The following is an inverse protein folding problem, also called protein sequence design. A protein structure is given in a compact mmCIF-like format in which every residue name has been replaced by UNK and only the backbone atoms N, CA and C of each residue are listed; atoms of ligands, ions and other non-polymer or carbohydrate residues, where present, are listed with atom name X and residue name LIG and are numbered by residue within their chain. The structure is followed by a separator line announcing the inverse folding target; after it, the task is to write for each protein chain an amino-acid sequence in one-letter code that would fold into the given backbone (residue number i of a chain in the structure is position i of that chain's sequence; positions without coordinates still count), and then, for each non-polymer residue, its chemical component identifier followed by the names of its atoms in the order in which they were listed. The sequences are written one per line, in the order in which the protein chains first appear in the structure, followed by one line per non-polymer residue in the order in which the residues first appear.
data_IF_012248988560
#
_entry.id   IF_012248988560
#
_cell.length_a   1.000
_cell.length_b   1.000
_cell.length_c   1.000
_cell.angle_alpha   90.00
_cell.angle_beta   90.00
_cell.angle_gamma   90.00
#
_symmetry.space_group_name_H-M   'P 1'
#
loop_
_entity.id
_entity.type
_entity.pdbx_description
1 polymer ?
#
# COMPACT_ATOMS: atom_id res chain seq x y z
N UNK A 1 19.14 18.64 -8.39
CA UNK A 1 17.49 18.47 -7.91
C UNK A 1 16.90 17.18 -8.69
N UNK A 2 16.02 17.01 -9.91
CA UNK A 2 15.32 16.23 -10.48
C UNK A 2 16.04 14.34 -10.81
N UNK A 3 17.11 14.66 -10.86
CA UNK A 3 18.03 13.37 -10.94
C UNK A 3 18.30 12.82 -10.31
N UNK A 4 18.71 13.60 -8.71
CA UNK A 4 18.83 13.72 -7.47
C UNK A 4 17.93 12.49 -6.81
N UNK A 5 16.46 13.36 -7.16
CA UNK A 5 14.98 12.42 -6.56
C UNK A 5 15.24 10.80 -7.33
N UNK A 6 15.33 10.65 -8.22
CA UNK A 6 15.20 9.46 -8.83
C UNK A 6 16.52 8.44 -8.64
N UNK A 7 18.07 9.32 -8.43
CA UNK A 7 19.01 8.24 -8.08
C UNK A 7 18.77 7.84 -6.19
N UNK A 8 18.21 8.59 -5.73
CA UNK A 8 18.03 8.49 -4.18
C UNK A 8 16.73 7.04 -4.12
N UNK A 9 15.39 7.49 -5.22
CA UNK A 9 14.58 6.42 -5.36
C UNK A 9 15.21 4.67 -5.77
N UNK A 10 16.11 4.40 -5.97
CA UNK A 10 16.43 3.27 -5.98
C UNK A 10 17.10 2.80 -5.34
N UNK A 11 17.41 3.23 -3.99
CA UNK A 11 18.12 2.73 -3.09
C UNK A 11 16.73 1.97 -2.32
N UNK A 12 15.42 2.59 -1.90
CA UNK A 12 14.79 2.09 -1.66
C UNK A 12 14.20 0.76 -1.45
N UNK A 13 13.99 -0.04 -3.20
CA UNK A 13 13.76 -0.91 -3.93
C UNK A 13 15.02 -1.93 -3.68
N UNK A 14 16.22 -1.59 -3.71
CA UNK A 14 17.08 -2.49 -3.53
C UNK A 14 17.65 -2.58 -2.27
N UNK A 15 17.51 -2.23 -1.20
CA UNK A 15 17.87 -1.95 0.30
C UNK A 15 16.80 -1.36 1.28
N UNK A 16 16.61 -0.02 1.43
CA UNK A 16 15.94 0.52 2.33
C UNK A 16 15.21 0.27 2.87
N UNK A 17 13.99 -0.45 1.86
CA UNK A 17 12.41 -1.22 2.26
C UNK A 17 12.92 -2.28 3.29
N UNK A 18 13.60 -3.06 2.12
CA UNK A 18 14.31 -4.79 2.76
C UNK A 18 14.50 -4.85 4.17
N UNK A 19 15.53 -3.61 4.96
CA UNK A 19 16.44 -3.62 6.23
C UNK A 19 15.25 -2.71 6.91
N UNK A 20 14.41 -1.81 6.92
CA UNK A 20 13.66 -0.92 7.70
C UNK A 20 12.51 -2.65 7.78
N UNK A 21 11.89 -3.17 6.87
CA UNK A 21 11.17 -4.47 7.32
C UNK A 21 11.58 -5.19 8.14
N UNK A 22 12.95 -5.72 8.21
CA UNK A 22 13.83 -6.54 8.82
C UNK A 22 14.13 -6.09 10.17
N UNK A 23 14.58 -4.76 10.50
CA UNK A 23 14.54 -3.71 11.87
C UNK A 23 13.40 -4.14 12.85
N UNK A 24 12.80 -3.42 11.49
CA UNK A 24 10.72 -3.53 12.10
C UNK A 24 10.63 -4.49 13.12
N UNK A 25 10.67 -6.06 12.06
CA UNK A 25 10.20 -7.32 12.86
C UNK A 25 11.60 -8.25 14.06
N UNK A 26 12.44 -7.48 14.12
CA UNK A 26 13.64 -7.92 14.71
C UNK A 26 13.45 -7.34 15.95
N UNK A 27 12.97 -5.94 15.77
CA UNK A 27 12.55 -5.19 17.10
C UNK A 27 11.55 -5.73 17.89
N UNK A 28 10.34 -6.14 17.15
CA UNK A 28 9.14 -6.67 17.46
C UNK A 28 9.10 -8.04 17.89
N UNK A 29 9.98 -8.84 17.91
CA UNK A 29 10.39 -10.20 17.92
C UNK A 29 11.50 -9.91 19.14
N UNK A 30 12.26 -9.74 19.78
CA UNK A 30 13.27 -9.48 20.85
C UNK A 30 12.29 -8.48 21.68
N UNK A 31 11.63 -7.56 21.52
CA UNK A 31 10.51 -7.17 22.26
C UNK A 31 9.81 -8.16 23.31
N UNK A 32 9.00 -9.07 22.13
CA UNK A 32 8.65 -10.25 22.84
C UNK A 32 9.13 -11.30 23.72
N UNK A 33 10.03 -11.67 23.40
CA UNK A 33 11.43 -12.36 24.26
C UNK A 33 11.91 -11.40 25.46
N UNK A 34 11.69 -10.40 25.94
CA UNK A 34 11.79 -9.54 26.98
C UNK A 34 10.34 -9.10 27.77
N UNK A 35 9.52 -9.79 27.49
CA UNK A 35 7.86 -9.95 28.32
C UNK A 35 7.40 -8.33 27.75
N UNK A 36 8.20 -7.49 26.68
CA UNK A 36 7.46 -5.99 25.89
C UNK A 36 6.56 -6.40 25.30
N UNK A 37 5.23 -5.87 25.80
CA UNK A 37 4.07 -5.63 24.78
C UNK A 37 4.10 -4.24 24.50
N UNK A 38 4.36 -4.51 22.63
CA UNK A 38 4.15 -3.55 22.30
C UNK A 38 2.98 -3.28 21.62
N UNK A 39 2.22 -1.67 21.35
CA UNK A 39 1.11 -1.06 20.79
C UNK A 39 2.16 -0.73 20.01
N UNK A 40 1.58 -1.19 18.32
CA UNK A 40 1.53 -0.59 17.23
C UNK A 40 3.09 0.18 16.86
N UNK A 41 4.47 -0.81 17.25
CA UNK A 41 5.22 0.17 17.02
C UNK A 41 6.05 0.56 15.94
N UNK A 42 6.34 2.17 15.67
CA UNK A 42 7.30 2.05 14.72
C UNK A 42 8.70 2.43 15.25
N UNK A 43 9.82 1.57 15.20
CA UNK A 43 10.99 1.67 15.82
C UNK A 43 12.10 2.91 15.03
N UNK A 44 11.67 2.58 13.61
CA UNK A 44 12.15 4.00 12.72
C UNK A 44 11.25 4.40 12.09
N UNK A 45 11.27 5.67 11.65
CA UNK A 45 10.46 6.69 10.15
C UNK A 45 12.06 6.86 9.75
N UNK A 46 11.75 7.00 8.16
CA UNK A 46 12.18 7.64 7.27
C UNK A 46 11.36 8.84 6.55
N UNK A 47 12.71 9.95 6.77
CA UNK A 47 12.01 11.19 6.11
C UNK A 47 13.24 11.35 5.00
N UNK A 48 13.30 12.62 4.06
CA UNK A 48 13.52 12.95 2.75
C UNK A 48 13.47 14.61 2.39
N UNK A 49 14.62 15.04 2.74
CA UNK A 49 14.71 16.66 2.19
C UNK A 49 15.11 17.35 0.61
N UNK A 50 15.44 15.55 0.36
CA UNK A 50 15.69 15.86 -1.21
C UNK A 50 14.28 15.92 -1.94
N UNK A 51 14.39 17.00 -3.40
CA UNK A 51 13.32 17.40 -3.25
C UNK A 51 11.96 18.54 -3.04
N UNK A 52 12.20 18.72 -1.62
CA UNK A 52 11.98 19.85 -1.21
C UNK A 52 11.81 20.35 0.25
N UNK A 53 13.36 20.76 0.20
CA UNK A 53 14.45 21.58 1.28
C UNK A 53 14.56 22.86 -0.18
N UNK A 54 13.95 23.89 -0.19
CA UNK A 54 13.81 25.20 -0.56
C UNK A 54 14.88 26.36 -0.14
N UNK A 55 15.74 26.42 1.08
CA UNK A 55 16.04 27.10 1.66
C UNK A 55 17.69 27.24 0.35
N UNK A 56 17.63 28.67 0.10
CA UNK A 56 18.77 29.36 -0.48
C UNK A 56 18.90 28.48 -2.26
N UNK A 57 17.83 27.60 -2.55
CA UNK A 57 17.87 26.59 -3.51
C UNK A 57 17.02 27.10 -4.65
N UNK A 58 17.29 28.01 -5.85
CA UNK A 58 16.10 28.24 -6.52
C UNK A 58 15.46 27.04 -7.83
N UNK A 59 16.39 25.87 -7.60
CA UNK A 59 16.04 24.61 -8.73
C UNK A 59 14.64 23.88 -7.98
N UNK A 60 14.55 24.57 -6.60
CA UNK A 60 13.51 23.25 -6.03
C UNK A 60 12.14 23.95 -5.98
N UNK A 61 11.43 23.64 -6.98
CA UNK A 61 9.90 24.14 -7.17
C UNK A 61 9.05 23.49 -6.62
N UNK A 62 7.49 23.69 -7.05
CA UNK A 62 6.26 23.40 -6.33
C UNK A 62 6.35 22.16 -7.31
N UNK A 63 6.69 22.04 -8.61
CA UNK A 63 6.35 20.81 -9.58
C UNK A 63 7.58 19.85 -9.08
N UNK A 64 9.35 20.14 -8.81
CA UNK A 64 9.55 19.25 -8.11
C UNK A 64 9.40 18.73 -6.94
N UNK A 65 8.72 18.92 -5.93
CA UNK A 65 8.07 19.03 -4.64
C UNK A 65 6.77 17.74 -5.15
N UNK A 66 6.20 18.10 -5.97
CA UNK A 66 4.91 17.00 -6.63
C UNK A 66 5.84 16.19 -7.18
N UNK A 67 6.65 16.18 -8.09
CA UNK A 67 7.77 14.93 -8.89
C UNK A 67 7.96 14.01 -7.48
N UNK A 68 8.42 14.75 -6.80
CA UNK A 68 9.51 13.97 -5.60
C UNK A 68 8.20 13.25 -4.80
N UNK A 69 6.96 13.61 -4.42
CA UNK A 69 5.84 13.16 -3.79
C UNK A 69 5.50 11.69 -4.64
N UNK A 70 5.06 12.39 -5.99
CA UNK A 70 4.71 11.54 -7.12
C UNK A 70 5.91 10.21 -6.97
N UNK A 71 7.24 10.38 -7.15
CA UNK A 71 7.88 9.38 -7.30
C UNK A 71 7.76 8.39 -6.04
N UNK A 72 7.84 8.70 -4.96
CA UNK A 72 8.04 8.08 -3.43
C UNK A 72 7.03 7.61 -3.23
N UNK A 73 5.71 7.96 -3.52
CA UNK A 73 4.20 7.27 -3.58
C UNK A 73 4.07 5.83 -4.55
N UNK A 74 4.99 6.20 -6.12
CA UNK A 74 5.37 5.40 -6.89
C UNK A 74 5.63 4.04 -6.28
N UNK A 75 7.07 4.09 -6.03
CA UNK A 75 8.07 3.09 -5.27
C UNK A 75 7.09 2.04 -4.10
N UNK A 76 6.73 3.07 -3.18
CA UNK A 76 6.11 1.95 -1.98
C UNK A 76 4.78 1.48 -2.69
N UNK A 77 4.23 2.08 -3.51
CA UNK A 77 2.67 1.58 -3.82
C UNK A 77 3.10 0.05 -4.82
N UNK A 78 3.70 0.41 -5.36
CA UNK A 78 4.47 -0.53 -6.60
C UNK A 78 4.92 -2.05 -5.39
N UNK A 79 5.57 -1.59 -4.68
CA UNK A 79 6.74 -2.57 -3.55
C UNK A 79 4.69 -3.47 -3.15
N UNK A 80 4.47 -2.44 -2.58
CA UNK A 80 3.04 -3.00 -1.77
C UNK A 80 2.35 -4.42 -3.14
N UNK A 81 1.93 -3.67 -3.72
CA UNK A 81 1.51 -4.21 -5.14
C UNK A 81 2.11 -5.86 -5.24
N UNK A 82 3.67 -5.92 -5.43
CA UNK A 82 3.96 -7.10 -5.97
C UNK A 82 3.84 -7.80 -4.46
N UNK A 83 4.01 -7.57 -3.27
CA UNK A 83 3.47 -8.24 -2.37
C UNK A 83 2.44 -8.91 -2.05
N UNK A 84 1.44 -8.16 -2.58
CA UNK A 84 0.35 -8.58 -2.53
C UNK A 84 -0.33 -9.55 -3.71
N UNK A 85 0.58 -9.44 -4.79
CA UNK A 85 0.96 -10.75 -6.21
C UNK A 85 1.76 -11.51 -5.66
N UNK A 86 1.80 -11.29 -5.11
CA UNK A 86 2.97 -12.81 -4.81
C UNK A 86 2.45 -13.67 -3.44
N UNK A 87 1.68 -12.92 -2.54
CA UNK A 87 0.82 -14.14 -1.46
C UNK A 87 -0.56 -14.06 -2.39
N UNK A 88 -1.09 -13.70 -3.23
CA UNK A 88 -2.52 -14.01 -4.39
C UNK A 88 -2.11 -15.53 -4.65
N UNK A 89 -0.60 -15.46 -5.49
CA UNK A 89 -0.01 -16.69 -6.15
C UNK A 89 0.26 -17.56 -4.77
N UNK A 90 0.69 -17.62 -3.90
CA UNK A 90 1.19 -18.03 -2.47
C UNK A 90 -0.48 -18.82 -1.72
N UNK A 91 -1.27 -17.97 -1.72
CA UNK A 91 -1.78 -18.25 -0.88
C UNK A 91 -3.14 -19.28 -0.93
N UNK A 92 -3.40 -20.74 -1.61
CA UNK A 92 -4.77 -20.65 -2.18
C UNK A 92 -5.42 -21.68 -0.82
N UNK A 93 -5.36 -21.20 -0.49
CA UNK A 93 -6.12 -21.69 0.70
C UNK A 93 -7.78 -21.91 0.55
N UNK A 94 -8.37 -22.83 0.54
CA UNK A 94 -9.99 -23.42 -0.07
C UNK A 94 -10.57 -23.08 1.65
N UNK A 95 -11.99 -22.43 1.21
CA UNK A 95 -13.05 -21.94 2.21
C UNK A 95 -13.59 -24.04 3.24
N UNK A 96 -13.35 -24.61 1.60
CA UNK A 96 -13.82 -26.12 2.08
C UNK A 96 -13.08 -27.20 3.09
N UNK A 97 -11.67 -26.57 3.41
CA UNK A 97 -10.26 -27.05 4.13
C UNK A 97 -10.10 -26.15 5.20
N UNK A 98 -10.41 -24.74 5.52
CA UNK A 98 -10.26 -24.09 6.57
C UNK A 98 -11.29 -23.32 6.70
N UNK A 99 -11.04 -22.86 8.01
CA UNK A 99 -11.99 -21.99 8.26
C UNK A 99 -11.55 -20.53 8.17
N UNK A 100 -12.61 -19.26 8.04
CA UNK A 100 -11.87 -18.41 7.21
C UNK A 100 -13.00 -17.06 7.79
N UNK A 101 -11.97 -16.17 8.72
CA UNK A 101 -12.83 -15.03 9.65
C UNK A 101 -13.43 -14.25 8.62
N UNK A 102 -14.94 -13.87 9.53
CA UNK A 102 -15.94 -13.39 8.67
C UNK A 102 -15.18 -11.79 7.98
N UNK A 103 -14.46 -11.12 8.72
CA UNK A 103 -13.73 -9.79 8.02
C UNK A 103 -12.52 -10.58 6.39
N UNK A 104 -12.39 -11.61 6.67
CA UNK A 104 -12.13 -11.49 5.03
C UNK A 104 -13.11 -12.33 4.14
N UNK A 105 -14.14 -12.91 4.69
CA UNK A 105 -15.02 -13.51 3.81
C UNK A 105 -15.65 -12.16 3.14
N UNK A 106 -15.79 -10.95 4.05
CA UNK A 106 -16.92 -9.77 3.89
C UNK A 106 -15.70 -9.20 2.88
N UNK A 107 -14.08 -9.12 2.72
CA UNK A 107 -13.20 -8.37 2.20
C UNK A 107 -13.53 -9.28 0.32
N UNK A 108 -13.42 -10.53 0.80
CA UNK A 108 -13.65 -11.59 -0.98
C UNK A 108 -14.91 -11.02 -1.26
N UNK A 109 -16.02 -10.48 -0.71
CA UNK A 109 -16.96 -10.69 -1.45
C UNK A 109 -16.86 -8.96 -2.82
N UNK A 110 -15.81 -8.40 -1.87
CA UNK A 110 -15.37 -7.20 -2.42
C UNK A 110 -14.56 -6.92 -3.53
N UNK A 111 -14.23 -8.06 -4.10
CA UNK A 111 -12.92 -8.86 -4.96
C UNK A 111 -13.21 -8.43 -6.17
N UNK A 112 -12.92 -7.85 -7.39
CA UNK A 112 -13.28 -7.85 -8.62
C UNK A 112 -12.56 -9.00 -9.28
N UNK A 113 -11.60 -9.68 -9.08
CA UNK A 113 -11.96 -11.48 -9.30
C UNK A 113 -12.86 -12.31 -9.09
N UNK A 114 -13.55 -12.52 -9.89
CA UNK A 114 -14.87 -12.79 -10.28
C UNK A 114 -14.61 -14.09 -11.16
N UNK A 115 -13.63 -15.09 -11.21
CA UNK A 115 -13.40 -16.33 -11.79
C UNK A 115 -14.22 -17.41 -10.79
N UNK A 116 -15.03 -18.24 -11.63
CA UNK A 116 -15.61 -19.29 -10.63
C UNK A 116 -15.16 -20.27 -10.13
N UNK A 117 -13.14 -20.23 -10.70
CA UNK A 117 -12.01 -21.29 -10.41
C UNK A 117 -11.50 -20.51 -8.82
N UNK A 118 -11.96 -19.53 -7.91
CA UNK A 118 -11.87 -18.65 -7.15
C UNK A 118 -12.86 -18.95 -6.27
N UNK A 119 -13.83 -18.97 -6.19
CA UNK A 119 -15.08 -18.63 -5.43
C UNK A 119 -14.89 -19.50 -3.74
N UNK A 120 -14.06 -20.47 -3.63
CA UNK A 120 -13.58 -21.66 -2.63
C UNK A 120 -12.94 -20.77 -1.99
N UNK A 121 -11.57 -19.67 -2.73
CA UNK A 121 -10.38 -18.86 -2.09
C UNK A 121 -10.26 -17.86 -2.09
N UNK A 122 -11.38 -17.27 -0.93
CA UNK A 122 -11.37 -16.51 -0.38
C UNK A 122 -10.31 -15.29 0.30
N UNK A 123 -8.93 -15.78 0.28
CA UNK A 123 -8.04 -15.04 0.86
C UNK A 123 -7.44 -14.40 -0.49
N UNK A 124 -7.39 -15.51 -1.67
CA UNK A 124 -7.38 -14.68 -2.98
C UNK A 124 -7.51 -14.03 -3.67
N UNK A 125 -9.03 -13.64 -3.20
CA UNK A 125 -10.00 -12.80 -3.47
C UNK A 125 -9.97 -11.66 -2.28
N UNK A 126 -9.84 -11.57 -1.72
CA UNK A 126 -9.10 -10.57 -0.21
C UNK A 126 -7.84 -9.83 -1.22
N UNK A 127 -7.03 -10.73 -1.48
CA UNK A 127 -5.87 -10.13 -1.79
C UNK A 127 -5.99 -9.49 -3.09
N UNK A 128 -6.80 -9.64 -4.42
CA UNK A 128 -7.74 -9.12 -5.91
C UNK A 128 -7.99 -7.66 -5.36
N UNK A 129 -8.61 -7.82 -4.22
CA UNK A 129 -9.47 -6.47 -3.87
C UNK A 129 -8.85 -5.56 -3.25
N UNK A 130 -7.46 -5.78 -2.27
CA UNK A 130 -6.31 -5.18 -1.43
C UNK A 130 -5.51 -4.74 -2.53
N UNK A 131 -4.68 -5.63 -3.81
CA UNK A 131 -4.51 -4.98 -5.13
C UNK A 131 -4.94 -3.76 -5.64
N UNK A 132 -6.47 -4.11 -6.02
CA UNK A 132 -7.25 -3.00 -6.69
C UNK A 132 -7.11 -1.69 -6.35
N UNK A 133 -7.07 -2.00 -4.54
CA UNK A 133 -7.36 -0.64 -3.59
C UNK A 133 -6.20 0.31 -3.54
N UNK A 134 -4.98 -1.11 -3.90
CA UNK A 134 -3.28 -0.23 -4.34
C UNK A 134 -3.20 0.21 -5.32
N UNK A 135 -3.61 -0.26 -6.65
CA UNK A 135 -3.56 0.26 -8.17
C UNK A 135 -3.89 1.54 -8.23
N UNK A 136 -5.50 1.19 -7.74
CA UNK A 136 -6.39 2.71 -7.71
C UNK A 136 -5.84 4.25 -7.31
N UNK A 137 -5.08 3.65 -5.86
CA UNK A 137 -4.53 4.69 -5.08
C UNK A 137 -3.07 5.50 -5.59
N UNK A 138 -2.29 4.37 -6.63
CA UNK A 138 -1.32 4.49 -7.59
C UNK A 138 -1.70 5.62 -8.38
N UNK A 139 -2.62 5.27 -9.10
CA UNK A 139 -2.88 6.20 -10.08
C UNK A 139 -3.80 7.63 -9.76
N UNK A 140 -4.18 7.26 -8.71
CA UNK A 140 -4.51 8.66 -7.78
C UNK A 140 -3.58 9.90 -7.58
N UNK A 141 -2.11 9.38 -7.35
CA UNK A 141 -1.04 9.78 -6.98
C UNK A 141 -0.36 10.28 -8.58
N UNK A 142 -0.42 9.49 -8.91
CA UNK A 142 0.43 9.22 -10.48
C UNK A 142 -0.18 10.80 -11.29
N UNK A 143 -1.80 10.45 -11.60
CA UNK A 143 -2.81 12.10 -11.76
C UNK A 143 -2.19 13.65 -10.88
N UNK A 144 -1.37 13.47 -10.05
CA UNK A 144 -0.86 14.20 -9.23
C UNK A 144 -1.66 14.98 -8.25
N UNK A 145 -2.61 14.06 -7.59
CA UNK A 145 -3.72 14.75 -6.88
C UNK A 145 -3.39 14.56 -5.12
N UNK A 146 -2.33 15.25 -5.06
CA UNK A 146 -1.94 15.59 -3.37
C UNK A 146 -2.19 16.55 -2.81
N UNK A 147 -3.57 17.24 -2.87
CA UNK A 147 -4.46 18.00 -2.06
C UNK A 147 -4.66 17.20 -0.87
N UNK A 148 -4.88 17.69 0.65
CA UNK A 148 -5.04 17.48 1.36
C UNK A 148 -7.03 17.16 1.26
N UNK A 149 -7.96 17.95 0.57
CA UNK A 149 -9.41 17.77 0.25
C UNK A 149 -9.35 16.41 -0.51
N UNK A 150 -8.74 16.44 -1.56
CA UNK A 150 -8.41 15.31 -2.65
C UNK A 150 -8.65 14.01 -1.84
N UNK A 151 -7.33 13.85 -0.91
CA UNK A 151 -6.84 12.54 -0.18
C UNK A 151 -7.97 11.97 0.90
N UNK A 152 -8.76 13.19 1.28
CA UNK A 152 -9.67 13.26 2.40
C UNK A 152 -10.98 12.47 1.89
N UNK A 153 -11.22 13.23 1.28
CA UNK A 153 -12.35 12.93 0.25
C UNK A 153 -12.20 11.20 -0.56
N UNK A 154 -10.66 11.05 -0.93
CA UNK A 154 -10.95 9.39 -1.49
C UNK A 154 -10.61 8.40 -0.10
N UNK A 155 -9.96 8.94 0.63
CA UNK A 155 -9.92 8.36 2.21
C UNK A 155 -11.54 7.68 2.69
N UNK A 156 -12.32 8.88 2.86
CA UNK A 156 -13.97 8.75 3.30
C UNK A 156 -14.48 7.82 1.75
N UNK A 157 -14.43 7.66 0.93
CA UNK A 157 -14.78 6.59 0.02
C UNK A 157 -14.53 5.32 -0.19
N UNK A 158 -12.92 5.05 0.47
CA UNK A 158 -12.88 4.15 0.51
C UNK A 158 -13.04 3.37 1.82
N UNK A 159 -13.67 4.50 3.13
CA UNK A 159 -14.36 3.86 4.26
C UNK A 159 -15.46 3.26 3.69
N UNK A 160 -16.65 4.27 3.46
CA UNK A 160 -17.48 4.03 2.69
C UNK A 160 -17.89 2.67 2.18
N UNK A 161 -16.73 2.23 0.96
CA UNK A 161 -17.30 1.15 0.53
C UNK A 161 -16.94 0.11 1.28
N UNK A 162 -15.91 0.30 2.20
CA UNK A 162 -15.71 -0.53 3.25
C UNK A 162 -17.25 -0.78 4.48
N UNK A 163 -18.00 -0.05 4.27
CA UNK A 163 -19.12 -0.06 5.44
C UNK A 163 -20.49 -0.44 4.24
N UNK A 164 -20.33 -0.20 3.22
CA UNK A 164 -21.85 -0.55 2.33
C UNK A 164 -22.04 -1.84 1.75
N UNK A 165 -23.04 -2.32 2.39
CA UNK A 165 -23.36 -3.57 2.04
C UNK A 165 -24.24 -3.28 0.53
N UNK A 166 -23.91 -3.62 -0.69
CA UNK A 166 -24.74 -4.04 -1.89
C UNK A 166 -24.68 -2.84 -2.54
N UNK A 167 -24.06 -2.72 -3.79
CA UNK A 167 -24.78 -1.51 -5.19
C UNK A 167 -23.59 -1.83 -6.33
N UNK A 168 -24.38 -2.15 -7.23
CA UNK A 168 -22.94 -2.36 -8.34
C UNK A 168 -22.15 -1.49 -8.94
N UNK A 169 -20.76 -1.70 -9.13
CA UNK A 169 -20.02 -0.71 -10.00
C UNK A 169 -19.64 -1.85 -10.87
N UNK A 170 -20.04 -1.33 -12.08
CA UNK A 170 -19.57 -1.57 -13.41
C UNK A 170 -18.81 -1.35 -13.70
N UNK A 171 -17.87 -1.72 -13.74
CA UNK A 171 -16.10 -1.24 -14.79
C UNK A 171 -16.28 -1.64 -15.81
N UNK A 172 -16.39 -0.65 -17.16
CA UNK A 172 -16.25 -0.64 -18.26
C UNK A 172 -14.87 -0.84 -18.35
N UNK A 173 -14.53 -1.39 -19.22
CA UNK A 173 -13.09 -2.05 -19.85
C UNK A 173 -12.66 -0.31 -20.72
#
# INVERSE_FOLDING_TARGET
VKNEITNVMEYYNSSLIKAISKLSHEFKRLAVEKGIELDNPTPITMGMWIGGDRDGNPFVTAETLKLCATLQSEVILNYYIEKVVNLYRSFSLSSRLTEVSETVAEMAKLSPDTSVYRENEPYRRAFSYIQSKLIQTLLFFKAGNFSKERVAKRLSENVRLGSVSTGEVVADF
#
